data_IF_175343353623
#
_entry.id   IF_175343353623
#
_cell.length_a   1.000
_cell.length_b   1.000
_cell.length_c   1.000
_cell.angle_alpha   90.00
_cell.angle_beta   90.00
_cell.angle_gamma   90.00
#
_symmetry.space_group_name_H-M   'P 1'
#
loop_
_entity.id
_entity.type
_entity.pdbx_description
1 polymer ?
#
# COMPACT_ATOMS: atom_id res chain seq x y z
N UNK A 1 -1.70 7.72 18.32
CA UNK A 1 -2.04 8.21 16.40
C UNK A 1 -0.90 8.30 15.29
N UNK A 2 -1.26 7.19 14.44
CA UNK A 2 0.18 7.42 13.07
C UNK A 2 -0.88 8.70 12.36
N UNK A 3 0.43 9.47 12.02
CA UNK A 3 -0.09 10.74 11.21
C UNK A 3 0.53 10.05 9.77
N UNK A 4 0.09 10.52 8.20
CA UNK A 4 0.61 10.19 7.40
C UNK A 4 1.73 11.27 6.86
N UNK A 5 2.50 10.60 5.93
CA UNK A 5 3.67 11.56 5.52
C UNK A 5 5.19 10.66 5.41
N UNK A 6 4.65 9.33 5.39
CA UNK A 6 6.32 8.96 5.13
C UNK A 6 7.14 9.76 4.28
N UNK A 7 8.50 10.04 4.44
CA UNK A 7 9.75 10.80 3.50
C UNK A 7 9.38 10.05 2.17
N UNK A 8 9.72 10.33 1.31
CA UNK A 8 9.93 9.51 -0.29
C UNK A 8 11.21 9.09 -0.09
N UNK A 9 12.14 9.27 0.27
CA UNK A 9 13.48 8.09 0.54
C UNK A 9 13.46 7.24 1.30
N UNK A 10 12.13 7.09 1.87
CA UNK A 10 11.87 5.53 2.64
C UNK A 10 11.60 4.68 1.91
N UNK A 11 11.29 4.79 0.45
CA UNK A 11 10.82 3.82 -0.22
C UNK A 11 11.70 3.69 -1.13
N UNK A 12 11.92 2.00 -1.55
CA UNK A 12 12.53 1.60 -2.67
C UNK A 12 11.69 1.67 -4.11
N UNK A 13 12.34 2.62 -5.13
CA UNK A 13 11.28 2.92 -6.17
C UNK A 13 11.77 2.61 -7.05
N UNK A 14 13.29 2.82 -7.46
CA UNK A 14 13.79 2.38 -8.96
C UNK A 14 13.22 2.80 -9.95
N UNK A 15 12.65 2.59 -10.54
CA UNK A 15 11.92 3.31 -11.77
C UNK A 15 10.77 3.09 -12.40
N UNK A 16 10.10 2.49 -10.94
CA UNK A 16 8.22 2.30 -10.90
C UNK A 16 8.03 3.91 -10.31
N UNK A 17 6.68 4.52 -11.07
CA UNK A 17 6.19 5.69 -10.36
C UNK A 17 6.30 5.58 -9.18
N UNK A 18 5.96 6.81 -8.20
CA UNK A 18 5.39 6.65 -6.96
C UNK A 18 4.65 7.99 -6.61
N UNK A 19 3.34 7.83 -5.47
CA UNK A 19 3.25 9.09 -5.26
C UNK A 19 3.86 9.60 -4.31
N UNK A 20 4.19 10.92 -5.03
CA UNK A 20 4.44 11.95 -3.92
C UNK A 20 3.73 12.09 -2.19
N UNK A 21 4.92 12.40 -1.53
CA UNK A 21 4.61 12.65 -0.24
C UNK A 21 3.43 13.57 -0.22
N UNK A 22 3.40 14.66 -0.24
CA UNK A 22 2.05 15.44 -0.35
C UNK A 22 0.82 15.23 -0.67
N UNK A 23 1.02 14.47 -1.53
CA UNK A 23 -0.34 13.51 -2.29
C UNK A 23 -0.51 12.52 -1.97
N UNK A 24 0.29 11.90 -1.29
CA UNK A 24 0.00 10.59 0.17
C UNK A 24 -0.78 10.93 0.74
N UNK A 25 -0.44 12.51 1.41
CA UNK A 25 -0.79 13.12 2.40
C UNK A 25 -2.65 13.29 2.59
N UNK A 26 -2.42 13.60 1.86
CA UNK A 26 -3.70 14.56 1.38
C UNK A 26 -4.95 13.48 0.58
N UNK A 27 -4.14 11.89 0.20
CA UNK A 27 -5.15 10.64 0.05
C UNK A 27 -5.72 10.46 0.85
N UNK A 28 -4.29 9.78 1.89
CA UNK A 28 -5.07 9.53 3.36
C UNK A 28 -6.17 9.90 4.27
N UNK A 29 -5.64 11.46 4.06
CA UNK A 29 -6.58 12.19 4.80
C UNK A 29 -7.97 12.60 4.78
N UNK A 30 -8.44 12.38 2.54
CA UNK A 30 -9.17 12.41 2.48
C UNK A 30 -9.87 10.72 2.53
N UNK A 31 -9.35 10.32 2.57
CA UNK A 31 -9.62 7.95 2.34
C UNK A 31 -10.44 8.37 3.77
N UNK A 32 -10.37 8.98 4.57
CA UNK A 32 -10.60 8.99 6.11
C UNK A 32 -10.94 7.49 7.12
N UNK A 33 -9.39 6.85 6.87
CA UNK A 33 -9.17 5.34 7.27
C UNK A 33 -9.36 5.25 8.87
N UNK A 34 -10.13 4.12 9.22
CA UNK A 34 -10.32 4.04 10.21
C UNK A 34 -9.23 3.07 10.71
N UNK A 35 -8.94 2.70 12.12
CA UNK A 35 -8.22 1.61 12.29
C UNK A 35 -8.26 -0.31 12.31
N UNK A 36 -9.60 -0.29 12.20
CA UNK A 36 -10.52 -1.30 11.76
C UNK A 36 -10.77 -1.74 10.16
N UNK A 37 -10.38 -0.83 9.40
CA UNK A 37 -10.55 -1.10 7.81
C UNK A 37 -10.02 -2.20 7.19
N UNK A 38 -10.57 -2.57 6.23
CA UNK A 38 -10.30 -3.13 5.18
C UNK A 38 -9.92 -2.64 4.05
N UNK A 39 -8.58 -2.47 3.50
CA UNK A 39 -8.12 -1.57 2.44
C UNK A 39 -7.55 -2.19 1.15
N UNK A 40 -8.35 -1.84 -0.06
CA UNK A 40 -7.68 -2.55 -1.21
C UNK A 40 -7.29 -1.41 -1.85
N UNK A 41 -5.53 -1.44 -2.19
CA UNK A 41 -5.00 -0.65 -3.10
C UNK A 41 -4.63 -1.18 -4.50
N UNK A 42 -5.55 -0.70 -5.63
CA UNK A 42 -5.34 -1.12 -6.89
C UNK A 42 -4.39 -0.69 -7.87
N UNK A 43 -3.60 -1.46 -8.35
CA UNK A 43 -2.22 -0.46 -8.96
C UNK A 43 -1.50 -0.33 -7.83
N UNK A 44 -0.72 -1.01 -7.00
CA UNK A 44 0.03 -0.87 -5.95
C UNK A 44 1.29 0.05 -5.79
N UNK A 45 1.72 0.08 -7.31
CA UNK A 45 3.17 0.43 -7.57
C UNK A 45 4.09 -0.23 -6.57
N UNK A 46 4.67 1.24 -6.14
CA UNK A 46 5.88 0.75 -4.76
C UNK A 46 5.34 0.47 -3.63
N UNK A 47 4.23 0.49 -3.31
CA UNK A 47 3.46 0.19 -1.81
C UNK A 47 3.43 1.12 -1.37
N UNK A 48 3.81 2.79 -1.58
CA UNK A 48 3.94 3.89 -0.71
C UNK A 48 2.32 3.64 -0.14
N UNK A 49 1.37 3.67 -1.00
CA UNK A 49 -0.25 4.25 -0.27
C UNK A 49 -0.41 3.30 0.51
N UNK A 50 -0.16 1.66 0.22
CA UNK A 50 -0.88 0.87 0.84
C UNK A 50 -0.39 0.65 2.50
N UNK A 51 1.20 0.95 1.94
CA UNK A 51 1.74 1.32 3.54
C UNK A 51 1.22 2.13 4.28
N UNK A 52 0.89 3.26 3.75
CA UNK A 52 0.71 4.57 4.70
C UNK A 52 -0.53 4.45 5.18
N UNK A 53 -1.16 3.28 4.75
CA UNK A 53 -3.00 2.97 5.30
C UNK A 53 -2.54 1.85 5.68
N UNK A 54 -1.97 1.31 5.80
CA UNK A 54 -1.50 0.13 7.06
C UNK A 54 -1.22 0.61 8.13
N UNK A 55 -0.36 1.64 8.21
CA UNK A 55 0.16 2.54 9.73
C UNK A 55 -1.40 2.96 9.96
N UNK A 56 -1.83 3.23 9.23
CA UNK A 56 -3.44 3.83 9.76
C UNK A 56 -4.58 3.06 10.12
N UNK A 57 -4.65 1.73 9.93
CA UNK A 57 -5.46 0.44 10.12
C UNK A 57 -4.50 -0.36 10.49
N UNK A 58 -4.07 -0.12 11.94
CA UNK A 58 -3.15 -0.77 12.66
C UNK A 58 -4.29 -2.20 13.16
N UNK A 59 -5.51 -2.24 12.92
CA UNK A 59 -6.10 -3.04 13.17
C UNK A 59 -7.17 -3.56 12.18
N UNK A 60 -6.83 -3.16 10.83
CA UNK A 60 -7.35 -3.66 9.60
C UNK A 60 -6.43 -4.35 9.38
N UNK A 61 -6.55 -5.06 7.46
CA UNK A 61 -5.66 -5.19 6.54
C UNK A 61 -5.92 -4.45 5.42
N UNK A 62 -4.41 -4.41 4.88
CA UNK A 62 -4.31 -3.82 3.23
C UNK A 62 -4.22 -4.94 2.21
N UNK A 63 -4.83 -5.40 1.25
CA UNK A 63 -4.75 -5.98 0.18
C UNK A 63 -3.78 -5.02 -0.89
N UNK A 64 -2.61 -5.55 -1.40
CA UNK A 64 -2.29 -4.61 -2.53
C UNK A 64 -2.00 -5.26 -3.08
N UNK A 65 -2.99 -4.19 -4.87
CA UNK A 65 -3.00 -5.53 -5.94
C UNK A 65 -2.32 -5.01 -7.32
N UNK A 66 -0.99 -5.37 -7.54
CA UNK A 66 -0.14 -5.18 -8.45
C UNK A 66 0.08 -6.34 -9.30
N UNK A 67 0.37 -5.71 -11.18
CA UNK A 67 0.51 -6.96 -12.04
C UNK A 67 1.81 -6.70 -12.55
N UNK A 68 2.19 -5.93 -12.36
CA UNK A 68 3.47 -5.61 -12.86
C UNK A 68 4.57 -6.32 -11.95
N UNK A 69 5.72 -7.27 -12.62
CA UNK A 69 6.72 -7.84 -11.96
C UNK A 69 7.88 -7.09 -11.39
N UNK A 70 8.15 -6.13 -11.85
CA UNK A 70 9.10 -4.90 -11.34
C UNK A 70 8.11 -4.27 -9.87
N UNK A 71 7.43 -4.03 -10.28
CA UNK A 71 6.39 -3.00 -9.08
C UNK A 71 5.88 -4.32 -7.87
N UNK A 72 5.77 -5.88 -8.04
CA UNK A 72 5.24 -6.57 -6.99
C UNK A 72 6.94 -6.67 -6.14
N UNK A 73 7.79 -6.88 -7.13
CA UNK A 73 8.98 -6.93 -6.30
C UNK A 73 9.29 -5.41 -5.32
N UNK A 74 9.36 -4.67 -5.84
CA UNK A 74 9.91 -3.06 -4.81
C UNK A 74 8.74 -3.49 -3.95
N UNK A 75 7.38 -3.55 -4.18
CA UNK A 75 6.30 -3.85 -3.42
C UNK A 75 6.78 -4.61 -2.01
N UNK A 76 7.13 -5.76 -2.53
CA UNK A 76 7.77 -6.17 -1.05
C UNK A 76 8.83 -5.85 -0.39
N UNK A 77 9.75 -5.19 -0.90
CA UNK A 77 10.58 -4.97 -0.82
C UNK A 77 10.21 -3.63 0.25
N UNK A 78 10.07 -2.81 -0.42
CA UNK A 78 8.70 -1.87 0.99
C UNK A 78 8.04 -2.24 2.10
N UNK A 79 7.69 -3.16 1.54
CA UNK A 79 6.71 -3.96 2.99
C UNK A 79 7.21 -4.42 3.84
N UNK A 80 8.64 -5.05 3.68
CA UNK A 80 9.68 -6.02 4.58
C UNK A 80 10.80 -4.85 4.78
N UNK A 81 11.25 -3.75 4.46
CA UNK A 81 11.34 -2.59 4.81
C UNK A 81 10.86 -2.02 6.40
N UNK A 82 9.28 -1.70 5.84
CA UNK A 82 8.98 -0.85 6.77
C UNK A 82 8.21 -1.86 8.13
N UNK A 83 8.45 -3.15 7.61
CA UNK A 83 8.10 -4.20 8.51
C UNK A 83 6.56 -4.23 9.32
N UNK A 84 5.83 -4.34 7.80
CA UNK A 84 4.48 -4.33 7.47
C UNK A 84 4.05 -5.83 6.50
N UNK A 85 5.04 -6.80 6.99
CA UNK A 85 4.72 -7.99 6.45
C UNK A 85 3.04 -8.77 6.91
N UNK A 86 2.64 -8.15 8.02
CA UNK A 86 1.60 -8.69 8.98
C UNK A 86 0.19 -8.27 7.89
N UNK A 87 0.95 -7.16 8.08
CA UNK A 87 -0.44 -5.74 7.61
C UNK A 87 -1.06 -5.49 6.25
N UNK A 88 0.34 -5.68 5.50
CA UNK A 88 -0.12 -5.55 3.51
C UNK A 88 0.26 -6.87 3.21
N UNK A 89 -0.95 -7.48 2.52
CA UNK A 89 -1.12 -8.61 1.82
C UNK A 89 -0.68 -8.81 0.08
N UNK A 90 0.22 -8.90 -0.34
CA UNK A 90 0.62 -8.60 -1.94
C UNK A 90 -0.46 -9.89 -3.01
N UNK A 91 -1.15 -8.97 -3.75
CA UNK A 91 -1.72 -10.22 -4.84
C UNK A 91 -1.36 -9.63 -6.54
N UNK A 92 -0.17 -10.52 -6.72
CA UNK A 92 0.19 -10.07 -8.04
C UNK A 92 -0.45 -10.77 -9.19
N UNK A 93 -1.69 -9.61 -9.65
CA UNK A 93 -2.30 -10.11 -10.79
C UNK A 93 -3.01 -8.73 -10.99
N UNK A 94 -3.79 -9.01 -11.99
CA UNK A 94 -4.26 -7.72 -12.32
C UNK A 94 -5.91 -7.50 -12.27
N UNK A 95 -6.42 -6.55 -11.39
CA UNK A 95 -8.00 -6.10 -11.39
C UNK A 95 -8.77 -6.57 -12.32
N UNK A 96 -10.29 -7.11 -12.86
CA UNK A 96 -10.74 -7.61 -11.48
C UNK A 96 -10.45 -8.84 -10.88
N UNK A 97 -9.65 -10.00 -11.50
CA UNK A 97 -9.19 -10.92 -11.37
C UNK A 97 -8.84 -11.30 -10.11
N UNK A 98 -7.73 -9.86 -9.43
CA UNK A 98 -7.40 -10.27 -8.21
C UNK A 98 -8.49 -9.79 -6.86
N UNK A 99 -9.71 -9.06 -7.24
CA UNK A 99 -10.63 -8.64 -6.56
C UNK A 99 -11.39 -10.12 -6.09
N UNK A 100 -11.91 -11.42 -7.02
CA UNK A 100 -12.38 -12.22 -6.58
C UNK A 100 -11.83 -12.89 -5.24
N UNK A 101 -10.40 -12.98 -4.94
CA UNK A 101 -9.36 -13.76 -3.82
C UNK A 101 -9.67 -12.86 -2.38
N UNK A 102 -10.48 -11.64 -2.69
CA UNK A 102 -10.73 -10.15 -1.35
C UNK A 102 -11.61 -10.85 -0.61
N UNK A 103 -11.80 -10.64 0.42
CA UNK A 103 -13.14 -10.91 1.56
C UNK A 103 -13.80 -9.97 0.98
N UNK A 104 -14.88 -9.85 1.28
CA UNK A 104 -16.29 -8.99 0.96
C UNK A 104 -16.31 -7.85 2.52
#
# INVERSE_FOLDING_TARGET
MNLPGIADEEFIRDKVPMTKEEIRILTMCKAKIRPDNIIWDIGAGTGSLSIEAALLAPQGEVYAIEKKDLAVDLLHQNIAKLKLEDKVKVIATEAPKGLDELPN
#
